data_IF_855552003143
#
_entry.id   IF_855552003143
#
_cell.length_a   1.000
_cell.length_b   1.000
_cell.length_c   1.000
_cell.angle_alpha   90.00
_cell.angle_beta   90.00
_cell.angle_gamma   90.00
#
_symmetry.space_group_name_H-M   'P 1'
#
loop_
_entity.id
_entity.type
_entity.pdbx_description
1 polymer ?
#
# COMPACT_ATOMS: atom_id res chain seq x y z
N UNK A 1 9.28 78.19 26.44
CA UNK A 1 8.70 78.19 25.19
C UNK A 1 10.40 77.40 24.85
N UNK A 2 10.16 76.10 24.33
CA UNK A 2 11.15 75.41 23.55
C UNK A 2 11.52 76.20 22.35
N UNK A 3 12.97 76.49 22.40
CA UNK A 3 13.20 76.71 21.28
C UNK A 3 12.78 75.73 19.50
N UNK A 4 12.31 76.33 18.46
CA UNK A 4 11.66 75.42 17.33
C UNK A 4 12.88 75.13 17.18
N UNK A 5 14.20 75.56 17.27
CA UNK A 5 15.52 74.76 16.60
C UNK A 5 15.97 73.35 17.62
N UNK A 6 15.47 73.87 18.55
CA UNK A 6 15.61 72.05 19.38
C UNK A 6 14.67 70.78 18.94
N UNK A 7 13.01 71.39 19.06
CA UNK A 7 12.20 70.04 18.38
C UNK A 7 12.64 70.16 17.12
N UNK A 8 13.07 70.53 15.98
CA UNK A 8 13.82 70.16 14.87
C UNK A 8 14.99 69.10 14.73
N UNK A 9 15.86 69.63 16.16
CA UNK A 9 16.96 68.60 16.65
C UNK A 9 16.67 67.27 16.83
N UNK A 10 15.49 67.23 18.05
CA UNK A 10 15.11 66.25 18.55
C UNK A 10 14.30 65.36 17.84
N UNK A 11 13.68 65.96 16.58
CA UNK A 11 12.71 64.55 15.76
C UNK A 11 13.72 64.42 14.41
N UNK A 12 15.08 65.29 13.95
CA UNK A 12 15.74 64.28 13.52
C UNK A 12 16.66 63.03 14.06
N UNK A 13 17.13 63.25 15.22
CA UNK A 13 17.75 62.68 16.39
C UNK A 13 17.07 61.44 16.91
N UNK A 14 16.02 61.38 16.87
CA UNK A 14 14.92 60.33 17.86
C UNK A 14 13.65 59.84 16.76
N UNK A 15 13.19 60.75 16.73
CA UNK A 15 12.04 60.36 15.90
C UNK A 15 12.29 59.75 14.43
N UNK A 16 12.96 60.67 13.42
CA UNK A 16 13.33 60.14 12.15
C UNK A 16 14.28 57.76 12.19
N UNK A 17 14.81 57.72 13.19
CA UNK A 17 15.42 56.67 12.96
C UNK A 17 14.75 55.65 13.41
N UNK A 18 13.80 55.85 14.17
CA UNK A 18 12.22 55.26 15.12
C UNK A 18 11.31 54.71 13.92
N UNK A 19 11.17 56.03 13.04
CA UNK A 19 10.18 56.01 11.69
C UNK A 19 10.66 54.85 11.00
N UNK A 20 11.97 54.87 10.74
CA UNK A 20 12.61 54.05 9.41
C UNK A 20 12.63 52.44 9.94
N UNK A 21 13.42 52.38 11.25
CA UNK A 21 12.54 51.00 11.84
C UNK A 21 11.92 50.51 12.22
N UNK A 22 10.54 51.14 11.84
CA UNK A 22 8.86 51.34 11.75
C UNK A 22 8.70 50.79 10.65
N UNK A 23 8.97 51.21 9.69
CA UNK A 23 8.86 50.99 8.30
C UNK A 23 10.01 49.74 7.81
N UNK A 24 11.07 49.63 8.00
CA UNK A 24 11.65 48.21 7.78
C UNK A 24 11.30 47.10 8.30
N UNK A 25 10.98 47.49 9.33
CA UNK A 25 10.03 46.01 9.98
C UNK A 25 8.40 46.06 9.70
N UNK A 26 7.35 46.76 9.23
CA UNK A 26 6.34 46.64 7.81
C UNK A 26 7.21 46.34 6.65
N UNK A 27 8.27 46.64 5.93
CA UNK A 27 8.26 46.13 4.63
C UNK A 27 9.00 44.19 4.81
N UNK A 28 10.03 43.66 6.04
CA UNK A 28 10.12 42.83 6.61
C UNK A 28 8.89 42.07 6.53
N UNK A 29 8.05 42.55 7.61
CA UNK A 29 6.65 41.47 7.91
C UNK A 29 5.65 41.54 6.53
N UNK A 30 5.63 42.68 5.52
CA UNK A 30 4.63 42.20 4.52
C UNK A 30 5.28 41.35 3.05
N UNK A 31 7.20 41.49 3.24
CA UNK A 31 7.75 40.46 3.00
C UNK A 31 7.57 39.24 3.17
N UNK A 32 7.44 38.86 4.32
CA UNK A 32 6.97 37.66 5.05
C UNK A 32 5.95 36.99 4.66
N UNK A 33 5.00 38.03 4.81
CA UNK A 33 3.49 37.52 4.90
C UNK A 33 3.32 37.24 3.20
N UNK A 34 3.71 37.78 2.16
CA UNK A 34 3.76 37.45 0.92
C UNK A 34 4.95 36.10 0.69
N UNK A 35 5.88 35.73 1.60
CA UNK A 35 6.59 34.21 1.56
C UNK A 35 6.06 33.33 2.10
N UNK A 36 5.01 33.50 2.64
CA UNK A 36 4.11 32.26 3.38
C UNK A 36 2.96 32.05 2.49
N UNK A 37 2.70 33.14 1.61
CA UNK A 37 1.43 32.83 0.14
C UNK A 37 2.46 32.52 -0.77
N UNK A 38 3.36 32.27 -0.94
CA UNK A 38 4.04 31.92 -2.64
C UNK A 38 4.80 30.08 -1.96
N UNK A 39 4.00 29.74 -1.23
CA UNK A 39 4.57 28.51 -1.45
C UNK A 39 3.33 27.28 -2.61
N UNK A 40 3.80 27.64 -3.72
CA UNK A 40 3.31 27.58 -4.76
C UNK A 40 2.83 25.66 -4.97
N UNK A 41 0.71 25.26 -4.38
CA UNK A 41 0.95 23.84 -5.00
C UNK A 41 0.75 23.29 -5.34
N UNK A 42 2.02 22.31 -5.26
CA UNK A 42 2.03 20.70 -6.08
C UNK A 42 0.65 20.63 -6.79
N UNK A 43 0.66 20.62 -8.16
CA UNK A 43 -0.38 20.25 -9.15
C UNK A 43 -0.41 18.62 -9.48
N UNK A 44 -0.96 17.49 -9.12
CA UNK A 44 -1.15 16.10 -10.06
C UNK A 44 -2.41 16.25 -10.54
N UNK A 45 -2.35 15.52 -12.16
CA UNK A 45 -3.26 15.35 -12.36
C UNK A 45 -3.40 13.51 -12.67
N UNK A 46 -4.41 12.90 -12.14
CA UNK A 46 -4.08 11.35 -11.68
C UNK A 46 -5.61 11.11 -12.50
N UNK A 47 -5.54 10.25 -13.49
CA UNK A 47 -6.59 9.94 -14.67
C UNK A 47 -8.07 11.00 -15.03
N UNK A 48 -7.38 11.99 -15.09
CA UNK A 48 -8.06 13.45 -15.82
C UNK A 48 -8.49 14.27 -14.77
N UNK A 49 -8.51 13.84 -13.03
CA UNK A 49 -8.72 14.64 -11.89
C UNK A 49 -7.73 15.33 -11.61
N UNK A 50 -7.78 16.63 -11.85
CA UNK A 50 -6.69 17.00 -10.77
C UNK A 50 -6.81 17.45 -9.30
N UNK A 51 -5.62 17.61 -8.90
CA UNK A 51 -5.78 17.31 -7.27
C UNK A 51 -4.56 18.84 -6.79
N UNK A 52 -5.00 19.61 -6.21
CA UNK A 52 -3.90 20.66 -5.97
C UNK A 52 -3.61 20.41 -4.70
N UNK A 53 -2.14 20.16 -4.13
CA UNK A 53 -2.02 20.19 -3.01
C UNK A 53 -1.37 21.15 -2.33
N UNK A 54 -1.57 21.89 -1.21
CA UNK A 54 -1.27 23.13 -0.79
C UNK A 54 0.18 23.12 -0.82
N UNK A 55 0.95 21.79 -0.15
CA UNK A 55 2.25 21.58 0.00
C UNK A 55 2.79 20.08 -0.06
N UNK A 56 4.04 19.67 0.25
CA UNK A 56 4.00 17.78 0.20
C UNK A 56 3.68 17.54 1.13
N UNK A 57 3.59 17.79 2.15
CA UNK A 57 3.19 17.15 3.34
C UNK A 57 1.62 16.88 3.62
N UNK A 58 0.64 17.68 2.70
CA UNK A 58 -0.59 17.47 2.23
C UNK A 58 -0.80 16.34 1.00
N UNK A 59 0.34 16.40 0.06
CA UNK A 59 0.17 15.37 -0.83
C UNK A 59 0.26 13.76 -0.03
N UNK A 60 1.75 13.62 0.78
CA UNK A 60 2.14 12.56 1.32
C UNK A 60 0.84 12.03 2.34
N UNK A 61 -0.14 12.69 2.98
CA UNK A 61 -1.44 12.47 3.95
C UNK A 61 -2.34 11.76 3.29
N UNK A 62 -2.52 12.43 1.92
CA UNK A 62 -3.86 11.80 0.94
C UNK A 62 -2.91 10.59 0.04
N UNK A 63 -1.44 10.23 -0.13
CA UNK A 63 -1.01 9.40 -0.62
C UNK A 63 -0.91 8.58 0.31
N UNK A 64 -0.88 8.70 2.05
CA UNK A 64 -1.18 7.27 3.06
C UNK A 64 -2.33 7.08 2.97
N UNK A 65 -3.89 8.01 3.27
CA UNK A 65 -5.09 7.61 2.68
C UNK A 65 -5.67 6.68 1.59
N UNK A 66 -4.89 7.26 0.46
CA UNK A 66 -5.23 6.10 -0.49
C UNK A 66 -4.52 4.59 -0.19
N UNK A 67 -3.72 4.83 0.07
CA UNK A 67 -2.64 3.17 0.25
C UNK A 67 -3.40 2.49 1.51
N UNK A 68 -3.92 3.52 2.55
CA UNK A 68 -4.75 2.60 3.77
C UNK A 68 -5.67 2.21 3.23
N UNK A 69 -6.58 2.94 2.22
CA UNK A 69 -7.79 2.66 1.48
C UNK A 69 -7.90 1.31 0.96
N UNK A 70 -6.68 1.29 0.25
CA UNK A 70 -6.43 0.22 -1.02
C UNK A 70 -6.15 -1.19 -0.26
N UNK A 71 -4.95 -1.04 0.80
CA UNK A 71 -4.78 -2.00 1.26
C UNK A 71 -5.54 -2.97 1.97
N UNK A 72 -6.77 -2.31 1.83
CA UNK A 72 -7.95 -2.95 2.73
C UNK A 72 -8.45 -4.22 1.50
N UNK A 73 -8.42 -4.09 0.46
CA UNK A 73 -8.54 -5.25 -0.57
C UNK A 73 -7.59 -5.82 -0.84
N UNK A 74 -6.09 -6.10 -0.20
CA UNK A 74 -5.13 -7.11 -0.42
C UNK A 74 -5.08 -8.16 0.86
N UNK A 75 -5.00 -9.60 0.37
CA UNK A 75 -5.20 -10.44 1.11
C UNK A 75 -4.28 -11.32 1.25
N UNK A 76 -3.56 -11.56 2.04
CA UNK A 76 -2.30 -13.25 2.49
C UNK A 76 -3.08 -14.27 1.94
N UNK A 77 -2.44 -15.15 1.36
CA UNK A 77 -2.38 -16.26 0.71
C UNK A 77 -1.33 -17.29 1.39
N UNK A 78 -2.36 -18.11 1.79
CA UNK A 78 -1.40 -19.57 2.65
C UNK A 78 -1.50 -20.67 1.43
N UNK A 79 -0.24 -21.74 1.23
CA UNK A 79 -0.58 -22.51 0.36
C UNK A 79 0.01 -23.64 1.35
N UNK A 80 -0.50 -25.18 1.07
CA UNK A 80 0.30 -26.59 1.28
C UNK A 80 0.31 -27.20 0.58
N UNK A 81 1.45 -27.89 0.25
CA UNK A 81 1.89 -28.90 -0.45
C UNK A 81 2.28 -30.22 -0.38
N UNK A 82 1.77 -31.22 -0.57
CA UNK A 82 2.59 -32.53 -0.29
C UNK A 82 3.46 -33.03 -1.43
N UNK A 83 5.13 -32.61 -0.82
CA UNK A 83 6.34 -32.78 -1.69
C UNK A 83 6.87 -34.26 -1.00
N UNK A 84 6.97 -35.07 -1.84
CA UNK A 84 7.54 -36.61 -1.92
C UNK A 84 9.15 -36.16 -2.09
N UNK A 85 10.10 -36.77 -1.35
CA UNK A 85 11.05 -35.87 -0.73
C UNK A 85 11.53 -38.06 -0.62
N UNK A 86 12.47 -37.96 -1.80
CA UNK A 86 13.92 -39.17 -1.81
C UNK A 86 14.44 -39.53 -0.40
N UNK A 87 14.16 -40.59 0.32
CA UNK A 87 14.82 -40.45 1.53
C UNK A 87 16.36 -40.44 1.85
N UNK A 88 17.40 -39.94 1.77
CA UNK A 88 18.28 -40.12 1.65
C UNK A 88 19.46 -40.65 2.72
N UNK A 89 18.97 -41.19 4.03
CA UNK A 89 19.38 -42.45 4.13
C UNK A 89 18.58 -43.74 3.98
N UNK A 90 17.74 -44.03 3.01
CA UNK A 90 17.64 -45.28 2.82
C UNK A 90 18.47 -46.50 2.85
N UNK A 91 18.34 -47.18 3.38
CA UNK A 91 19.56 -48.39 3.15
C UNK A 91 20.48 -48.59 4.07
N UNK A 92 20.53 -47.11 5.06
CA UNK A 92 21.89 -47.16 5.44
C UNK A 92 22.12 -47.94 6.59
N UNK A 93 23.22 -48.64 7.12
CA UNK A 93 23.24 -49.49 8.18
C UNK A 93 23.45 -49.39 9.53
N UNK A 94 23.02 -47.94 9.88
CA UNK A 94 22.80 -47.37 10.80
C UNK A 94 21.41 -46.72 11.22
N UNK A 95 20.37 -47.47 10.44
CA UNK A 95 19.10 -46.87 10.08
C UNK A 95 18.33 -47.21 11.37
N UNK A 96 18.28 -48.59 11.62
CA UNK A 96 17.62 -48.78 12.83
C UNK A 96 18.13 -48.89 14.27
N UNK A 97 19.40 -48.31 14.41
CA UNK A 97 19.81 -47.77 15.75
C UNK A 97 19.26 -46.36 16.00
N UNK A 98 19.10 -45.73 14.98
CA UNK A 98 18.33 -44.18 15.06
C UNK A 98 16.91 -43.73 14.85
N UNK A 99 16.21 -44.91 14.91
CA UNK A 99 14.53 -45.28 14.58
C UNK A 99 14.27 -44.42 12.95
N UNK A 100 15.33 -44.31 12.15
CA UNK A 100 14.88 -43.67 10.91
C UNK A 100 14.03 -44.82 10.17
N UNK A 101 12.68 -43.86 9.68
CA UNK A 101 12.06 -45.03 8.58
C UNK A 101 13.09 -45.51 7.52
N UNK A 102 12.81 -46.61 7.32
CA UNK A 102 13.08 -47.50 6.52
C UNK A 102 12.26 -47.46 5.06
N UNK A 103 11.78 -46.57 4.15
CA UNK A 103 11.50 -45.85 3.58
C UNK A 103 12.00 -45.45 2.37
N UNK A 104 12.16 -45.53 0.92
CA UNK A 104 12.41 -44.71 -0.15
C UNK A 104 12.27 -43.69 -0.03
N UNK A 105 10.94 -43.27 -0.06
CA UNK A 105 10.34 -42.05 0.02
C UNK A 105 9.93 -41.67 0.95
N UNK A 106 9.30 -40.44 1.65
CA UNK A 106 8.45 -39.88 2.23
C UNK A 106 7.65 -38.84 1.64
N UNK A 107 6.53 -38.16 2.29
CA UNK A 107 5.89 -37.20 1.94
C UNK A 107 5.92 -36.11 3.26
N UNK A 108 6.22 -34.97 2.96
CA UNK A 108 6.58 -33.92 3.41
C UNK A 108 5.50 -32.80 3.16
N UNK A 109 5.13 -32.23 4.19
CA UNK A 109 4.30 -30.96 4.01
C UNK A 109 5.25 -29.52 3.73
N UNK A 110 4.97 -29.28 2.56
CA UNK A 110 5.34 -27.72 2.15
C UNK A 110 4.67 -26.66 2.42
N UNK A 111 4.73 -25.59 2.84
CA UNK A 111 4.19 -24.11 2.88
C UNK A 111 4.40 -23.34 2.34
N UNK A 112 3.70 -22.42 1.58
CA UNK A 112 3.90 -21.24 1.14
C UNK A 112 2.92 -20.02 1.10
N UNK A 113 3.42 -18.55 1.00
CA UNK A 113 3.17 -17.96 1.29
C UNK A 113 2.77 -16.65 -0.11
N UNK A 114 1.90 -15.87 -0.58
CA UNK A 114 1.54 -14.93 -0.90
C UNK A 114 0.53 -13.96 -0.93
N UNK A 115 0.19 -13.01 -2.09
CA UNK A 115 -0.51 -12.47 -1.43
C UNK A 115 -1.85 -12.34 -2.69
N UNK A 116 -2.96 -11.89 -2.34
CA UNK A 116 -4.68 -11.80 -3.18
C UNK A 116 -4.88 -10.72 -3.46
N UNK A 117 -5.72 -10.27 -4.75
CA UNK A 117 -6.14 -8.92 -4.57
C UNK A 117 -7.33 -9.14 -5.09
N UNK A 118 -8.33 -8.73 -4.01
CA UNK A 118 -9.57 -8.91 -3.86
C UNK A 118 -10.67 -8.11 -5.55
N UNK A 119 -11.13 -8.48 -6.82
CA UNK A 119 -11.69 -8.08 -7.94
C UNK A 119 -12.46 -7.97 -8.03
N UNK A 120 -13.85 -8.85 -7.50
CA UNK A 120 -15.57 -8.91 -7.77
C UNK A 120 -15.70 -9.54 -6.95
N UNK A 121 -17.41 -9.43 -6.58
CA UNK A 121 -18.16 -10.15 -5.79
C UNK A 121 -18.96 -10.81 -6.25
N UNK A 122 -19.15 -11.87 -6.63
CA UNK A 122 -20.93 -12.37 -7.26
C UNK A 122 -21.65 -12.79 -5.85
N UNK A 123 -22.61 -12.12 -5.74
CA UNK A 123 -24.29 -12.30 -4.78
C UNK A 123 -24.78 -13.15 -5.20
N UNK A 124 -24.88 -14.09 -6.85
CA UNK A 124 -25.35 -15.02 -6.94
C UNK A 124 -24.97 -16.21 -6.75
N UNK A 125 -23.54 -16.56 -6.70
CA UNK A 125 -23.06 -17.68 -6.66
C UNK A 125 -22.32 -17.59 -5.12
N UNK A 126 -22.40 -16.38 -4.10
CA UNK A 126 -22.25 -16.34 -3.35
C UNK A 126 -20.43 -16.75 -3.15
N UNK A 127 -19.95 -15.65 -3.89
CA UNK A 127 -18.39 -15.88 -3.45
C UNK A 127 -17.65 -14.42 -4.26
N UNK A 128 -16.30 -14.64 -3.37
CA UNK A 128 -15.37 -13.31 -3.70
C UNK A 128 -14.13 -14.22 -4.60
N UNK A 129 -14.20 -13.07 -5.51
CA UNK A 129 -12.76 -13.79 -6.40
C UNK A 129 -11.67 -12.12 -6.46
N UNK A 130 -10.45 -13.40 -6.26
CA UNK A 130 -9.77 -12.53 -5.93
C UNK A 130 -8.46 -12.88 -7.22
N UNK A 131 -7.50 -11.71 -7.52
CA UNK A 131 -6.43 -12.38 -8.29
C UNK A 131 -4.97 -12.48 -7.66
N UNK A 132 -4.31 -13.78 -7.90
CA UNK A 132 -3.07 -13.50 -7.34
C UNK A 132 -1.88 -14.51 -8.80
N UNK A 133 -0.66 -14.68 -7.95
CA UNK A 133 0.05 -15.22 -9.22
C UNK A 133 -0.37 -16.64 -9.29
N UNK A 134 -0.01 -17.04 -10.56
CA UNK A 134 -0.40 -18.83 -10.75
C UNK A 134 0.86 -19.78 -9.94
N UNK A 135 2.18 -19.09 -10.02
CA UNK A 135 3.10 -19.85 -9.06
C UNK A 135 2.86 -19.97 -7.34
N UNK A 136 1.85 -18.71 -7.34
CA UNK A 136 1.41 -18.85 -5.37
C UNK A 136 0.44 -20.53 -5.33
N UNK A 137 -0.41 -20.62 -6.29
CA UNK A 137 -1.39 -21.77 -6.47
C UNK A 137 -0.78 -22.92 -6.94
N UNK A 138 -0.42 -22.66 -7.52
CA UNK A 138 0.78 -24.03 -8.78
C UNK A 138 0.69 -24.82 -7.35
N UNK A 139 0.08 -26.33 -8.21
CA UNK A 139 0.09 -27.38 -7.34
C UNK A 139 -0.01 -27.18 -5.35
N UNK A 140 -0.60 -26.49 -5.12
CA UNK A 140 -1.30 -26.19 -3.81
C UNK A 140 -2.51 -27.38 -3.34
N UNK A 141 -2.46 -28.37 -2.56
CA UNK A 141 -3.31 -29.31 -2.23
C UNK A 141 -4.16 -28.24 -1.48
N UNK A 142 -4.12 -27.55 -0.31
CA UNK A 142 -5.06 -26.81 0.37
C UNK A 142 -4.23 -24.81 0.08
N UNK A 143 -5.15 -24.25 0.12
CA UNK A 143 -5.51 -22.52 0.20
C UNK A 143 -6.34 -21.89 0.65
N UNK A 144 -5.61 -21.02 1.70
CA UNK A 144 -6.13 -20.46 2.45
C UNK A 144 -6.25 -19.00 2.34
N UNK A 145 -7.26 -17.68 2.18
CA UNK A 145 -6.69 -16.57 2.10
C UNK A 145 -7.47 -15.93 3.36
N UNK A 146 -6.69 -15.27 4.16
CA UNK A 146 -6.70 -14.69 5.25
C UNK A 146 -6.97 -12.71 4.75
N UNK A 147 -8.51 -12.21 4.84
CA UNK A 147 -8.69 -11.07 4.90
C UNK A 147 -8.01 -10.00 5.85
N UNK A 148 -7.95 -9.06 5.86
CA UNK A 148 -7.32 -7.87 6.94
C UNK A 148 -7.72 -7.83 7.84
N UNK A 149 -9.42 -7.94 8.18
CA UNK A 149 -10.11 -8.68 9.17
C UNK A 149 -9.59 -9.78 9.95
N UNK A 150 -8.73 -10.27 9.47
CA UNK A 150 -8.39 -11.14 10.30
C UNK A 150 -9.33 -13.10 9.57
N UNK A 151 -10.42 -12.70 9.26
CA UNK A 151 -10.89 -13.80 8.74
C UNK A 151 -10.26 -14.86 7.89
N UNK A 152 -10.28 -16.07 7.84
CA UNK A 152 -9.45 -17.28 7.52
C UNK A 152 -10.18 -18.17 6.14
N UNK A 153 -10.18 -17.91 5.27
CA UNK A 153 -11.35 -18.79 3.95
C UNK A 153 -10.61 -19.89 3.36
N UNK A 154 -11.22 -21.15 3.35
CA UNK A 154 -10.36 -22.08 2.07
C UNK A 154 -11.20 -21.60 0.62
N UNK A 155 -9.82 -20.97 -0.37
CA UNK A 155 -10.35 -20.98 -1.33
C UNK A 155 -10.07 -22.12 -2.29
N UNK A 156 -10.42 -21.58 -3.73
CA UNK A 156 -10.37 -22.87 -4.76
C UNK A 156 -10.11 -21.92 -5.73
N UNK A 157 -9.38 -22.39 -6.81
CA UNK A 157 -8.71 -22.01 -7.96
C UNK A 157 -10.00 -21.98 -9.26
N UNK A 158 -10.54 -20.48 -9.41
CA UNK A 158 -11.05 -20.62 -10.92
C UNK A 158 -10.71 -20.73 -12.14
N UNK A 159 -9.59 -20.40 -12.16
CA UNK A 159 -8.57 -20.56 -13.52
C UNK A 159 -7.60 -19.97 -13.20
N UNK A 160 -6.15 -20.21 -14.15
CA UNK A 160 -5.31 -19.97 -14.37
C UNK A 160 -4.27 -19.82 -15.54
N UNK A 161 -3.78 -19.13 -15.68
CA UNK A 161 -2.48 -19.03 -16.94
C UNK A 161 -1.03 -19.14 -16.31
N UNK A 162 -0.23 -19.97 -16.80
CA UNK A 162 0.47 -20.06 -16.92
C UNK A 162 1.85 -19.38 -17.36
N UNK A 163 1.81 -18.53 -18.98
CA UNK A 163 2.38 -18.18 -19.38
C UNK A 163 2.20 -16.99 -18.84
N UNK A 164 1.23 -16.12 -18.71
CA UNK A 164 1.13 -14.73 -17.76
C UNK A 164 1.27 -14.72 -16.32
N UNK A 165 1.39 -15.91 -15.53
CA UNK A 165 1.83 -16.24 -14.46
C UNK A 165 0.59 -15.55 -13.73
N UNK A 166 -0.87 -15.78 -14.12
CA UNK A 166 -2.08 -15.11 -13.37
C UNK A 166 -2.52 -16.39 -12.97
N UNK A 167 -3.06 -16.16 -11.55
CA UNK A 167 -4.54 -17.11 -11.65
C UNK A 167 -5.89 -16.11 -10.29
N UNK A 168 -7.02 -16.92 -10.56
CA UNK A 168 -8.10 -16.52 -10.64
C UNK A 168 -8.38 -17.80 -9.47
N UNK A 169 -9.06 -16.93 -7.95
CA UNK A 169 -9.58 -18.17 -6.80
C UNK A 169 -10.72 -17.29 -6.34
N UNK A 170 -11.21 -18.33 -5.77
CA UNK A 170 -12.45 -18.09 -5.62
C UNK A 170 -12.59 -18.08 -3.49
N UNK A 171 -13.79 -17.51 -2.99
CA UNK A 171 -13.80 -17.88 -1.44
C UNK A 171 -15.16 -17.64 -1.35
N UNK A 172 -16.08 -18.96 -0.87
CA UNK A 172 -17.16 -18.70 -0.22
C UNK A 172 -17.84 -17.87 0.70
N UNK A 173 -18.80 -17.13 0.51
CA UNK A 173 -19.41 -16.01 1.52
C UNK A 173 -19.65 -16.36 3.01
N UNK A 174 -19.03 -15.94 3.79
CA UNK A 174 -18.98 -16.38 5.27
C UNK A 174 -19.26 -15.17 6.01
N UNK A 175 -20.11 -15.19 6.90
CA UNK A 175 -20.87 -13.65 7.82
C UNK A 175 -19.81 -12.71 7.89
N UNK A 176 -19.78 -11.54 7.06
CA UNK A 176 -19.24 -10.48 7.15
C UNK A 176 -18.22 -10.23 5.99
N UNK A 177 -17.76 -11.69 5.30
CA UNK A 177 -17.42 -11.34 4.33
C UNK A 177 -17.75 -10.61 2.59
N UNK A 178 -18.84 -10.79 2.75
CA UNK A 178 -19.90 -10.23 1.87
C UNK A 178 -19.11 -8.56 1.94
N UNK A 179 -19.96 -7.96 2.99
CA UNK A 179 -20.26 -6.42 3.31
C UNK A 179 -18.36 -5.95 3.04
N UNK A 180 -17.33 -6.68 4.08
CA UNK A 180 -16.09 -6.57 3.26
C UNK A 180 -15.48 -6.18 2.10
N UNK A 181 -15.69 -7.48 1.70
CA UNK A 181 -15.18 -7.57 0.16
C UNK A 181 -15.67 -6.88 -1.17
N UNK A 182 -17.02 -6.33 -0.77
CA UNK A 182 -17.74 -5.58 -1.78
C UNK A 182 -17.28 -4.33 -1.13
N UNK A 183 -16.68 -3.93 -0.08
CA UNK A 183 -16.21 -2.43 0.40
C UNK A 183 -15.01 -2.41 -0.44
N UNK A 184 -14.47 -3.29 -0.29
CA UNK A 184 -12.51 -3.17 -0.92
C UNK A 184 -12.16 -3.88 -2.07
N UNK A 185 -13.29 -3.58 -3.22
CA UNK A 185 -12.92 -4.42 -4.53
C UNK A 185 -11.89 -3.34 -4.83
N UNK A 186 -10.50 -3.98 -5.96
CA UNK A 186 -9.66 -3.48 -6.47
C UNK A 186 -10.42 -3.30 -7.91
N UNK A 187 -10.13 -1.75 -8.06
CA UNK A 187 -10.68 -1.27 -9.96
C UNK A 187 -9.45 -1.35 -10.71
N UNK A 188 -9.42 -2.00 -11.46
CA UNK A 188 -8.39 -2.33 -12.61
C UNK A 188 -8.02 -1.14 -13.17
N UNK A 189 -7.00 -0.76 -13.61
CA UNK A 189 -6.43 0.40 -14.44
C UNK A 189 -6.23 0.42 -15.79
N UNK A 190 -5.93 1.20 -16.72
CA UNK A 190 -5.80 0.85 -18.53
C UNK A 190 -4.27 0.76 -18.14
N UNK A 191 -3.71 0.00 -18.62
CA UNK A 191 -1.75 -0.26 -18.84
C UNK A 191 -1.65 0.72 -19.54
N UNK A 192 -1.97 0.92 -20.77
CA UNK A 192 -1.61 1.67 -21.87
C UNK A 192 -1.81 3.10 -21.51
N UNK A 193 -2.52 3.66 -20.55
CA UNK A 193 -1.93 5.27 -20.50
C UNK A 193 -1.31 5.44 -19.36
N UNK A 194 -0.02 4.26 -19.23
CA UNK A 194 0.79 4.37 -18.52
C UNK A 194 1.93 4.93 -18.87
N UNK A 195 2.98 6.17 -18.35
CA UNK A 195 3.78 6.96 -18.86
C UNK A 195 5.04 6.04 -18.22
N UNK A 196 6.20 6.20 -19.00
CA UNK A 196 7.80 5.90 -18.20
C UNK A 196 7.89 6.96 -17.64
N UNK A 197 8.17 6.77 -16.33
CA UNK A 197 8.48 7.01 -15.12
C UNK A 197 7.39 7.66 -14.17
N UNK A 198 6.30 7.18 -14.46
CA UNK A 198 4.96 6.99 -13.32
C UNK A 198 5.50 6.20 -12.39
N UNK A 199 4.95 7.24 -11.03
CA UNK A 199 4.84 6.40 -9.66
C UNK A 199 4.55 5.53 -9.48
N UNK A 200 5.04 4.19 -9.40
CA UNK A 200 3.88 3.48 -8.85
C UNK A 200 3.65 2.61 -7.28
N UNK A 201 3.15 1.83 -6.94
CA UNK A 201 3.16 1.46 -5.49
C UNK A 201 2.85 0.06 -5.44
N UNK A 202 3.62 -0.84 -5.14
CA UNK A 202 3.18 -2.29 -4.90
C UNK A 202 2.69 -2.72 -3.55
N UNK A 203 2.17 -3.38 -3.53
CA UNK A 203 1.43 -3.59 -1.82
C UNK A 203 1.38 -4.89 -2.11
N UNK A 204 1.77 -5.75 -1.07
CA UNK A 204 1.24 -7.43 -0.73
C UNK A 204 0.80 -7.42 0.64
N UNK A 205 0.61 -8.79 0.89
CA UNK A 205 0.34 -8.98 2.35
C UNK A 205 0.69 -10.22 2.64
N UNK A 206 2.24 -10.43 2.77
CA UNK A 206 2.13 -12.28 3.25
C UNK A 206 2.40 -12.83 4.47
N UNK A 207 1.56 -11.88 5.41
CA UNK A 207 1.11 -11.99 6.77
C UNK A 207 -0.11 -11.12 7.62
N UNK A 208 -0.37 -10.40 6.58
CA UNK A 208 -1.00 -8.96 7.43
C UNK A 208 -1.08 -7.95 8.90
#
# INVERSE_FOLDING_TARGET
MIKKQEVVKIMKKVVLPIAIILALAFIVKAQFEKFHTEQSGYKQTIQGKSYNFPNLQAADEERIKLIESVSSGVATVFTTQEVTIQNPFYDMPFGDFFDIPNTPQFKQRSHGLGSAFIVDVDYNKKVVYLLTNNHVVENAEDIQVQFKNKVVLKAKVVGADKLSDVALIEVPFKKGIEDFASKNVLKLGDSDQLKVGATVIAIGAPLG
#
